data_IF_116236651878
#
_entry.id   IF_116236651878
#
_cell.length_a   1.000
_cell.length_b   1.000
_cell.length_c   1.000
_cell.angle_alpha   90.00
_cell.angle_beta   90.00
_cell.angle_gamma   90.00
#
_symmetry.space_group_name_H-M   'P 1'
#
loop_
_entity.id
_entity.type
_entity.pdbx_description
1 polymer ?
#
# COMPACT_ATOMS: atom_id res chain seq x y z
N UNK A 1 -0.28 -2.49 12.60
CA UNK A 1 -1.40 -2.36 12.77
C UNK A 1 -1.44 -0.80 12.40
N UNK A 2 -0.85 0.18 13.28
CA UNK A 2 -1.05 1.93 13.19
C UNK A 2 -0.48 1.70 11.19
N UNK A 3 0.54 1.48 10.97
CA UNK A 3 0.88 1.42 9.12
C UNK A 3 -1.16 0.78 8.43
N UNK A 4 -1.68 0.10 9.01
CA UNK A 4 -2.88 -0.75 7.86
C UNK A 4 -3.58 0.65 8.04
N UNK A 5 -4.00 1.07 9.11
CA UNK A 5 -5.13 2.41 10.15
C UNK A 5 -4.54 3.77 8.84
N UNK A 6 -3.34 3.91 9.17
CA UNK A 6 -2.89 5.16 7.93
C UNK A 6 -3.38 4.79 7.00
N UNK A 7 -3.03 3.58 6.55
CA UNK A 7 -2.98 3.29 5.00
C UNK A 7 -4.87 3.31 4.81
N UNK A 8 -5.54 3.02 5.70
CA UNK A 8 -6.80 2.97 5.35
C UNK A 8 -6.90 4.56 5.26
N UNK A 9 -6.83 5.20 6.39
CA UNK A 9 -7.22 6.78 6.23
C UNK A 9 -6.77 7.49 4.75
N UNK A 10 -5.74 6.79 4.14
CA UNK A 10 -5.36 7.03 2.93
C UNK A 10 -6.48 6.87 2.01
N UNK A 11 -6.97 5.32 1.92
CA UNK A 11 -8.56 5.48 1.22
C UNK A 11 -9.53 6.64 0.97
N UNK A 12 -9.57 6.69 2.63
CA UNK A 12 -10.69 7.79 3.13
C UNK A 12 -10.30 9.22 1.96
N UNK A 13 -9.37 9.65 2.42
CA UNK A 13 -8.46 11.25 1.77
C UNK A 13 -8.44 10.97 0.33
N UNK A 14 -7.97 9.95 -0.12
CA UNK A 14 -8.19 9.73 -1.85
C UNK A 14 -9.72 9.91 -2.49
N UNK A 15 -10.68 9.12 -1.54
CA UNK A 15 -11.92 9.47 -2.24
C UNK A 15 -12.53 11.05 -1.70
N UNK A 16 -11.63 12.07 -0.85
CA UNK A 16 -11.99 13.41 -0.49
C UNK A 16 -11.27 14.00 -1.25
N UNK A 17 -10.13 13.75 -2.04
CA UNK A 17 -9.80 14.21 -3.42
C UNK A 17 -10.33 14.34 -4.51
N UNK A 18 -11.31 14.01 -4.78
CA UNK A 18 -12.17 13.60 -5.99
C UNK A 18 -12.30 15.47 -6.02
N UNK A 19 -12.64 16.06 -7.33
CA UNK A 19 -12.96 17.24 -7.76
C UNK A 19 -11.80 18.67 -6.89
N UNK A 20 -10.98 17.80 -6.82
CA UNK A 20 -10.27 19.19 -5.53
C UNK A 20 -8.80 18.98 -5.69
N UNK A 21 -8.07 18.01 -6.67
CA UNK A 21 -6.51 17.43 -7.20
C UNK A 21 -7.26 16.55 -7.85
N UNK A 22 -5.97 16.41 -8.73
CA UNK A 22 -5.97 15.26 -10.09
C UNK A 22 -4.77 14.35 -9.38
N UNK A 23 -5.16 12.71 -9.90
CA UNK A 23 -4.55 11.83 -9.35
C UNK A 23 -2.71 12.25 -9.48
N UNK A 24 -2.72 11.85 -10.67
CA UNK A 24 -1.27 12.42 -11.13
C UNK A 24 -0.57 13.19 -9.92
N UNK A 25 -0.99 14.60 -10.12
CA UNK A 25 -0.42 15.23 -9.25
C UNK A 25 -0.25 15.29 -7.73
N UNK A 26 -1.71 14.23 -7.29
CA UNK A 26 -1.37 14.05 -5.62
C UNK A 26 -0.45 12.96 -5.55
N UNK A 27 -0.36 12.16 -6.62
CA UNK A 27 0.95 11.34 -6.16
C UNK A 27 2.30 11.49 -6.32
N UNK A 28 2.47 12.86 -7.03
CA UNK A 28 3.62 13.67 -6.74
C UNK A 28 3.75 14.57 -5.76
N UNK A 29 3.08 15.53 -5.77
CA UNK A 29 3.22 15.85 -4.82
C UNK A 29 2.82 15.61 -2.91
N UNK A 30 2.29 14.51 -3.11
CA UNK A 30 2.83 13.58 -1.72
C UNK A 30 4.15 13.51 -1.23
N UNK A 31 4.98 12.63 -2.54
CA UNK A 31 6.47 12.53 -2.78
C UNK A 31 6.97 13.66 -2.00
N UNK A 32 6.32 14.94 -2.93
CA UNK A 32 7.00 16.08 -2.49
C UNK A 32 7.18 16.52 -0.79
N UNK A 33 5.62 16.72 -0.62
CA UNK A 33 5.81 16.90 0.62
C UNK A 33 6.87 15.72 1.90
N UNK A 34 6.46 14.64 1.10
CA UNK A 34 7.55 13.56 1.88
C UNK A 34 8.42 13.75 2.06
N UNK A 35 9.76 14.03 0.32
CA UNK A 35 11.00 14.58 0.79
C UNK A 35 11.02 16.15 1.37
N UNK A 36 10.22 17.53 1.16
CA UNK A 36 10.29 18.19 2.24
C UNK A 36 10.16 17.67 3.66
N UNK A 37 9.85 17.19 4.10
CA UNK A 37 9.55 16.76 5.45
C UNK A 37 10.95 16.33 6.15
N UNK A 38 11.66 15.34 5.25
CA UNK A 38 12.78 14.80 5.14
C UNK A 38 13.70 15.16 5.46
N UNK A 39 13.93 16.49 4.50
CA UNK A 39 14.56 17.09 4.30
C UNK A 39 14.51 18.11 5.60
N UNK A 40 13.55 18.44 5.94
CA UNK A 40 13.38 19.59 7.54
C UNK A 40 13.61 18.81 8.46
N UNK A 41 13.00 17.29 8.67
CA UNK A 41 13.57 16.83 10.04
C UNK A 41 14.43 15.75 9.82
N UNK A 42 15.24 15.09 8.49
CA UNK A 42 15.65 13.67 8.93
C UNK A 42 17.05 14.03 7.76
N UNK A 43 16.92 14.97 7.56
CA UNK A 43 18.20 15.46 6.18
C UNK A 43 19.66 14.78 7.02
N UNK A 44 19.93 14.83 8.04
CA UNK A 44 21.25 14.08 8.49
C UNK A 44 21.48 12.71 8.25
N UNK A 45 20.58 11.96 9.42
CA UNK A 45 20.63 10.84 8.68
C UNK A 45 21.02 9.85 7.19
N UNK A 46 20.17 10.61 6.39
CA UNK A 46 20.28 10.63 4.85
C UNK A 46 21.34 10.85 4.08
N UNK A 47 22.05 11.93 4.54
CA UNK A 47 23.04 12.55 4.11
C UNK A 47 24.89 11.69 4.73
N UNK A 48 24.58 11.02 6.06
CA UNK A 48 25.19 10.20 6.80
C UNK A 48 25.28 9.09 5.95
N UNK A 49 24.23 8.16 5.53
CA UNK A 49 23.85 7.33 5.00
C UNK A 49 24.42 7.01 3.78
N UNK A 50 24.41 8.23 3.09
CA UNK A 50 24.68 8.29 1.60
C UNK A 50 25.87 7.51 1.19
N UNK A 51 27.35 7.06 1.49
CA UNK A 51 28.16 6.75 1.40
C UNK A 51 27.98 4.98 1.03
N UNK A 52 26.71 4.60 1.98
CA UNK A 52 26.01 3.36 1.95
C UNK A 52 25.02 3.08 0.92
N UNK A 53 24.27 4.19 0.61
CA UNK A 53 23.60 3.94 -0.72
C UNK A 53 23.97 4.40 -1.84
N UNK A 54 25.31 5.20 -2.23
CA UNK A 54 25.79 5.41 -3.12
C UNK A 54 26.54 4.36 -4.33
N UNK A 55 26.36 3.21 -3.98
CA UNK A 55 26.42 1.71 -4.53
C UNK A 55 25.34 1.12 -5.02
N UNK A 56 24.52 1.39 -4.05
CA UNK A 56 23.03 0.47 -4.50
C UNK A 56 21.93 1.63 -5.13
N UNK A 57 22.51 2.42 -6.15
CA UNK A 57 21.75 3.25 -6.72
C UNK A 57 20.62 2.78 -7.33
N UNK A 58 20.99 1.32 -8.42
CA UNK A 58 19.68 0.81 -8.92
C UNK A 58 18.71 0.19 -8.19
N UNK A 59 19.38 -0.48 -6.90
CA UNK A 59 18.60 -0.96 -6.14
C UNK A 59 17.31 0.44 -5.98
N UNK A 60 17.65 1.52 -5.30
CA UNK A 60 16.95 2.93 -4.99
C UNK A 60 15.97 3.14 -6.13
N UNK A 61 16.50 3.03 -7.31
CA UNK A 61 15.71 3.62 -8.26
C UNK A 61 14.64 2.54 -8.57
N UNK A 62 15.14 1.10 -8.72
CA UNK A 62 13.93 0.10 -9.23
C UNK A 62 13.26 -0.13 -7.91
N UNK A 63 13.41 0.17 -6.73
CA UNK A 63 12.26 0.52 -5.81
C UNK A 63 11.43 1.43 -5.42
N UNK A 64 11.97 2.35 -5.40
CA UNK A 64 11.71 3.88 -5.40
C UNK A 64 10.20 3.90 -6.69
N UNK A 65 11.08 3.20 -7.82
CA UNK A 65 9.93 3.38 -9.08
C UNK A 65 8.78 2.49 -8.54
N UNK A 66 9.39 0.85 -8.72
CA UNK A 66 8.45 -0.17 -8.53
C UNK A 66 7.79 0.28 -7.59
N UNK A 67 8.16 -0.13 -6.27
CA UNK A 67 7.09 -0.23 -5.21
C UNK A 67 6.39 0.95 -4.76
N UNK A 68 6.83 2.41 -4.86
CA UNK A 68 5.64 3.34 -5.06
C UNK A 68 5.07 3.66 -6.51
N UNK A 69 5.48 4.30 -7.37
CA UNK A 69 4.44 4.21 -8.47
C UNK A 69 4.39 2.92 -9.57
N UNK A 70 5.02 1.84 -9.47
CA UNK A 70 4.48 0.42 -9.82
C UNK A 70 3.31 -0.15 -9.58
N UNK A 71 3.26 0.46 -7.95
CA UNK A 71 1.88 0.05 -7.45
C UNK A 71 0.85 0.57 -7.80
N UNK A 72 1.08 2.21 -7.54
CA UNK A 72 -0.49 3.07 -7.63
C UNK A 72 -1.01 3.40 -9.19
N UNK A 73 -0.45 3.06 -10.11
CA UNK A 73 -0.47 3.48 -11.85
C UNK A 73 -1.42 1.85 -12.19
N UNK A 74 -0.69 0.82 -11.87
CA UNK A 74 -1.60 0.29 -12.27
C UNK A 74 -3.04 0.03 -11.53
N UNK A 75 -2.99 0.13 -9.86
CA UNK A 75 -3.93 0.21 -9.02
C UNK A 75 -4.92 1.36 -9.54
N UNK A 76 -4.54 2.89 -9.78
CA UNK A 76 -5.71 3.95 -10.50
C UNK A 76 -6.14 3.41 -11.39
N UNK A 77 -5.28 3.10 -12.35
CA UNK A 77 -5.59 2.23 -13.76
C UNK A 77 -6.76 1.61 -13.71
N UNK A 78 -6.69 -0.09 -12.77
CA UNK A 78 -7.95 -1.01 -12.11
C UNK A 78 -8.68 -0.29 -12.24
N UNK A 79 -8.97 0.84 -11.00
CA UNK A 79 -9.70 1.52 -10.15
C UNK A 79 -11.25 1.94 -11.35
N UNK A 80 -10.79 1.96 -12.76
CA UNK A 80 -11.63 3.01 -13.55
C UNK A 80 -12.37 1.63 -14.74
N UNK A 81 -11.68 0.39 -14.27
CA UNK A 81 -12.08 -0.88 -15.34
C UNK A 81 -12.73 -1.79 -14.65
N UNK A 82 -12.51 -1.82 -12.95
CA UNK A 82 -13.15 -2.83 -12.35
C UNK A 82 -13.83 -2.53 -11.15
N UNK A 83 -14.13 -3.14 -10.29
CA UNK A 83 -15.16 -2.26 -9.17
C UNK A 83 -14.68 -2.23 -7.93
N UNK A 84 -14.59 -1.66 -6.75
CA UNK A 84 -14.18 -1.78 -5.40
C UNK A 84 -14.20 -3.17 -5.29
N UNK A 85 -14.70 -3.90 -4.86
CA UNK A 85 -14.94 -5.03 -4.60
C UNK A 85 -13.91 -5.80 -5.39
N UNK A 86 -14.23 -5.93 -5.98
CA UNK A 86 -12.71 -6.50 -7.44
C UNK A 86 -11.02 -6.69 -6.72
N UNK A 87 -11.02 -4.99 -6.42
CA UNK A 87 -9.41 -4.53 -6.25
C UNK A 87 -9.07 -4.95 -5.10
N UNK A 88 -10.64 -4.58 -3.92
CA UNK A 88 -10.12 -5.22 -1.97
C UNK A 88 -9.96 -6.65 -2.21
N UNK A 89 -10.47 -7.52 -2.86
CA UNK A 89 -9.80 -8.79 -2.89
C UNK A 89 -8.59 -9.45 -3.23
N UNK A 90 -8.49 -8.80 -4.56
CA UNK A 90 -7.13 -8.85 -5.37
C UNK A 90 -6.34 -8.05 -4.39
N UNK A 91 -6.18 -7.30 -4.12
CA UNK A 91 -5.38 -6.54 -2.77
C UNK A 91 -4.80 -7.20 -1.70
N UNK A 92 -6.12 -8.02 -1.13
CA UNK A 92 -6.03 -9.42 -0.35
C UNK A 92 -5.20 -10.33 -0.83
N UNK A 93 -4.77 -10.59 -1.74
CA UNK A 93 -3.48 -11.88 -1.96
C UNK A 93 -2.32 -10.72 -2.00
N UNK A 94 -1.65 -9.53 -1.59
CA UNK A 94 -0.68 -9.09 -1.70
C UNK A 94 0.59 -10.39 -0.87
N UNK A 95 -0.15 -10.56 0.49
CA UNK A 95 0.93 -11.66 1.20
C UNK A 95 0.64 -13.14 0.46
N UNK A 96 -0.16 -13.86 -0.27
CA UNK A 96 0.18 -14.28 -1.27
C UNK A 96 1.16 -14.51 -2.14
N UNK A 97 1.33 -13.41 -2.68
CA UNK A 97 2.78 -13.20 -3.39
C UNK A 97 4.09 -12.77 -2.85
N UNK A 98 3.80 -12.64 -1.97
CA UNK A 98 5.21 -11.95 -0.91
C UNK A 98 5.24 -13.25 -0.78
N UNK A 99 4.65 -14.47 0.56
CA UNK A 99 5.17 -15.71 0.76
C UNK A 99 5.47 -16.75 -0.37
N UNK A 100 4.90 -16.57 -1.38
CA UNK A 100 5.28 -17.42 -2.79
C UNK A 100 6.42 -16.83 -3.28
N UNK A 101 6.63 -15.26 -3.65
CA UNK A 101 8.22 -14.95 -3.44
C UNK A 101 9.05 -15.34 -2.98
N UNK A 102 9.03 -15.05 -1.58
CA UNK A 102 9.96 -15.21 -0.73
C UNK A 102 10.25 -16.91 -0.30
N UNK A 103 9.13 -17.67 -0.66
CA UNK A 103 9.81 -19.41 -0.96
C UNK A 103 10.32 -19.73 -2.40
N UNK A 104 10.19 -18.72 -3.02
CA UNK A 104 11.15 -19.07 -4.66
C UNK A 104 12.19 -18.40 -4.81
N UNK A 105 12.55 -17.17 -3.90
CA UNK A 105 13.37 -16.69 -3.96
C UNK A 105 14.76 -17.01 -3.06
N UNK A 106 14.58 -17.06 -1.89
CA UNK A 106 14.70 -17.22 -0.65
C UNK A 106 14.89 -18.23 0.16
N UNK A 107 13.97 -19.28 -0.59
CA UNK A 107 13.72 -20.76 -0.02
C UNK A 107 13.11 -20.89 1.39
N UNK A 108 12.14 -19.67 1.62
CA UNK A 108 12.16 -19.59 3.21
C UNK A 108 10.61 -20.25 3.45
N UNK A 109 10.82 -21.20 4.25
CA UNK A 109 9.29 -22.39 4.03
C UNK A 109 8.47 -21.99 4.26
N UNK A 110 6.99 -22.21 4.11
CA UNK A 110 5.63 -21.69 4.22
C UNK A 110 5.09 -23.01 5.21
N UNK A 111 4.58 -22.55 6.77
CA UNK A 111 3.70 -23.12 7.23
C UNK A 111 2.72 -23.56 6.98
N UNK A 112 1.94 -24.68 7.34
CA UNK A 112 0.78 -25.36 7.07
C UNK A 112 -0.40 -23.99 7.67
N UNK A 113 0.10 -22.90 9.09
CA UNK A 113 -0.66 -22.15 9.88
C UNK A 113 -0.50 -21.11 9.56
N UNK A 114 0.61 -20.90 9.10
CA UNK A 114 0.65 -19.73 7.30
C UNK A 114 -0.59 -19.61 6.19
N UNK A 115 -0.56 -20.70 5.64
CA UNK A 115 -0.92 -20.83 4.74
C UNK A 115 -2.38 -20.51 5.14
N UNK A 116 -2.84 -21.54 6.28
CA UNK A 116 -3.81 -21.08 7.22
C UNK A 116 -4.70 -20.13 7.14
N UNK A 117 -3.68 -19.56 7.96
CA UNK A 117 -3.84 -17.65 8.27
C UNK A 117 -4.05 -16.68 7.04
N UNK A 118 -3.52 -17.09 6.71
CA UNK A 118 -3.17 -16.53 5.25
C UNK A 118 -4.94 -16.87 4.22
N UNK A 119 -5.38 -17.85 4.11
CA UNK A 119 -6.73 -18.34 3.88
C UNK A 119 -7.68 -18.00 4.36
N UNK A 120 -7.64 -18.01 5.67
CA UNK A 120 -8.73 -17.45 6.58
C UNK A 120 -8.59 -15.70 6.18
N UNK A 121 -7.88 -15.19 6.38
CA UNK A 121 -7.52 -13.86 6.07
C UNK A 121 -8.30 -13.14 4.68
N UNK A 122 -7.60 -14.18 3.89
CA UNK A 122 -8.34 -13.55 2.18
C UNK A 122 -9.69 -14.33 2.26
N UNK A 123 -10.19 -14.73 3.04
CA UNK A 123 -11.90 -14.86 3.16
C UNK A 123 -12.37 -14.05 3.98
N UNK A 124 -11.74 -13.35 5.09
CA UNK A 124 -12.23 -11.84 5.79
C UNK A 124 -12.51 -10.86 4.56
N UNK A 125 -11.36 -10.73 4.10
CA UNK A 125 -11.39 -9.33 2.71
C UNK A 125 -12.50 -9.54 2.34
N UNK A 126 -12.64 -11.21 1.55
CA UNK A 126 -13.90 -11.55 0.64
C UNK A 126 -15.54 -10.97 1.58
N UNK A 127 -15.29 -11.65 2.49
CA UNK A 127 -16.44 -11.02 3.62
C UNK A 127 -17.04 -9.60 3.07
N UNK A 128 -15.68 -9.10 3.84
CA UNK A 128 -16.04 -7.85 3.60
C UNK A 128 -16.57 -6.54 2.59
N UNK A 129 -15.61 -7.05 1.44
CA UNK A 129 -16.05 -6.64 0.35
C UNK A 129 -16.96 -7.21 -0.29
N UNK A 130 -17.44 -8.28 -0.32
CA UNK A 130 -19.03 -8.41 -0.79
C UNK A 130 -19.97 -8.27 0.06
N UNK A 131 -20.05 -7.06 1.14
CA UNK A 131 -20.82 -6.86 2.12
C UNK A 131 -21.62 -8.05 3.01
N UNK A 132 -20.73 -9.54 2.68
CA UNK A 132 -21.68 -10.44 3.28
C UNK A 132 -22.52 -11.26 2.31
N UNK A 133 -22.90 -10.45 0.76
CA UNK A 133 -24.03 -10.87 0.25
C UNK A 133 -22.74 -11.62 -1.12
N UNK A 134 -23.18 -13.26 -1.12
CA UNK A 134 -22.47 -14.09 -2.12
C UNK A 134 -22.97 -13.87 -3.41
N UNK A 135 -24.05 -13.15 -3.98
CA UNK A 135 -24.60 -12.65 -5.10
C UNK A 135 -23.32 -11.77 -6.04
N UNK A 136 -22.72 -10.78 -4.81
CA UNK A 136 -21.48 -9.80 -4.98
C UNK A 136 -20.70 -10.66 -5.43
N UNK A 137 -20.05 -11.72 -5.52
CA UNK A 137 -18.76 -12.76 -5.43
C UNK A 137 -19.28 -14.06 -6.91
N UNK A 138 -20.60 -14.43 -6.75
CA UNK A 138 -20.49 -15.23 -8.33
C UNK A 138 -20.73 -13.75 -9.39
N UNK A 139 -21.58 -12.53 -9.28
CA UNK A 139 -21.40 -12.08 -10.50
C UNK A 139 -20.20 -11.48 -10.98
N UNK A 140 -18.82 -11.54 -10.19
CA UNK A 140 -17.25 -11.01 -10.51
C UNK A 140 -16.94 -11.75 -12.13
N UNK A 141 -17.12 -10.35 -12.66
CA UNK A 141 -16.60 -10.81 -14.44
C UNK A 141 -14.81 -10.23 -14.37
N UNK A 142 -14.34 -11.63 -14.69
CA UNK A 142 -12.82 -11.33 -14.54
C UNK A 142 -12.49 -10.21 -15.71
N UNK A 143 -11.83 -8.91 -15.28
CA UNK A 143 -11.65 -8.16 -16.49
C UNK A 143 -10.25 -7.48 -16.22
N UNK A 144 -9.97 -6.78 -17.73
CA UNK A 144 -8.10 -5.85 -17.91
C UNK A 144 -8.02 -5.03 -16.29
N UNK A 145 -9.04 -4.48 -15.81
CA UNK A 145 -8.94 -4.01 -14.75
C UNK A 145 -8.02 -4.46 -13.31
N UNK A 146 -9.09 -6.28 -13.11
CA UNK A 146 -8.48 -7.17 -12.58
C UNK A 146 -6.79 -7.49 -12.50
N UNK A 147 -6.38 -7.30 -13.87
CA UNK A 147 -4.87 -7.71 -14.54
C UNK A 147 -4.15 -6.46 -14.38
N UNK A 148 -4.76 -5.32 -14.01
CA UNK A 148 -3.75 -4.15 -13.49
C UNK A 148 -3.91 -4.22 -12.17
N UNK A 149 -4.73 -5.05 -11.34
CA UNK A 149 -4.39 -4.79 -9.65
C UNK A 149 -3.74 -5.76 -9.73
N UNK A 150 -3.57 -7.06 -10.16
CA UNK A 150 -2.69 -8.46 -10.07
C UNK A 150 -1.32 -7.93 -10.23
N UNK A 151 -0.66 -6.86 -11.37
CA UNK A 151 -0.13 -6.59 -11.98
C UNK A 151 0.82 -5.50 -10.81
N UNK A 152 -0.09 -4.67 -9.71
CA UNK A 152 0.17 -3.68 -8.88
C UNK A 152 0.08 -4.58 -7.54
N UNK A 153 -0.52 -5.61 -7.56
CA UNK A 153 -0.01 -6.80 -6.19
C UNK A 153 1.23 -7.63 -6.34
N UNK A 154 1.55 -7.94 -7.43
CA UNK A 154 2.86 -8.26 -7.81
C UNK A 154 4.36 -7.08 -8.03
N UNK A 155 4.25 -6.42 -8.00
CA UNK A 155 4.75 -5.39 -7.78
C UNK A 155 5.16 -5.39 -6.34
N UNK A 156 4.19 -4.98 -5.55
CA UNK A 156 4.08 -4.57 -4.43
C UNK A 156 4.63 -5.31 -3.57
N UNK A 157 4.14 -6.73 -3.65
CA UNK A 157 5.14 -8.18 -3.42
C UNK A 157 6.63 -8.05 -3.86
N UNK A 158 6.74 -7.83 -4.82
CA UNK A 158 8.42 -7.70 -5.07
C UNK A 158 8.49 -6.53 -4.45
N UNK A 159 8.24 -5.52 -3.92
CA UNK A 159 8.93 -4.11 -3.23
C UNK A 159 8.99 -4.89 -2.06
N UNK A 160 8.27 -5.65 -1.12
CA UNK A 160 8.28 -6.24 -0.01
C UNK A 160 9.41 -7.05 0.14
N UNK A 161 9.60 -8.25 -0.88
CA UNK A 161 10.50 -9.15 -0.80
C UNK A 161 11.44 -8.27 -0.85
N UNK A 162 12.06 -7.51 -1.70
CA UNK A 162 13.40 -6.62 -2.20
C UNK A 162 13.69 -6.11 -1.37
N UNK A 163 12.48 -5.19 -0.18
CA UNK A 163 12.85 -4.64 1.96
C UNK A 163 14.03 -5.62 2.24
N UNK A 164 13.75 -6.94 1.98
CA UNK A 164 14.89 -7.82 2.42
C UNK A 164 16.35 -7.54 1.82
N UNK A 165 16.57 -7.13 1.15
CA UNK A 165 17.91 -7.29 0.53
C UNK A 165 18.33 -5.66 0.75
N UNK A 166 17.35 -4.65 1.80
CA UNK A 166 18.27 -3.61 1.79
C UNK A 166 19.28 -3.17 2.19
N UNK A 167 20.00 -1.93 1.95
CA UNK A 167 21.12 -1.69 2.37
C UNK A 167 21.15 -1.45 3.84
N UNK A 168 22.39 -1.65 4.39
CA UNK A 168 22.08 -1.62 5.91
C UNK A 168 22.67 -0.01 6.59
N UNK A 169 21.05 0.55 6.15
CA UNK A 169 21.33 2.31 6.54
C UNK A 169 19.69 2.39 7.29
N UNK A 170 19.67 2.69 8.47
CA UNK A 170 17.96 3.65 9.15
C UNK A 170 17.10 3.29 7.94
N UNK A 171 15.84 2.74 8.42
CA UNK A 171 14.79 3.09 7.69
C UNK A 171 14.36 4.53 7.13
N UNK A 172 14.85 4.94 8.31
CA UNK A 172 13.98 7.06 7.86
C UNK A 172 15.38 6.43 6.57
N UNK A 173 16.79 7.02 6.38
CA UNK A 173 17.41 7.33 5.35
C UNK A 173 17.28 6.72 4.06
N UNK A 174 16.53 5.08 4.08
CA UNK A 174 16.28 4.58 2.94
C UNK A 174 15.03 5.13 2.55
N UNK A 175 13.90 5.30 3.54
CA UNK A 175 12.84 6.32 2.92
C UNK A 175 12.81 7.15 2.39
N UNK A 176 13.75 8.41 2.70
CA UNK A 176 14.37 9.17 2.49
C UNK A 176 15.18 9.37 0.27
N UNK A 177 15.63 8.21 0.44
CA UNK A 177 16.34 7.96 -0.87
C UNK A 177 15.45 7.01 -1.53
N UNK A 178 14.57 6.74 -1.07
CA UNK A 178 13.08 5.75 -2.06
C UNK A 178 12.28 6.94 -2.37
N UNK A 179 12.02 7.98 -1.33
CA UNK A 179 11.17 8.88 -1.73
C UNK A 179 11.62 10.11 -2.84
N UNK A 180 12.85 10.45 -2.87
CA UNK A 180 13.23 11.00 -3.39
C UNK A 180 13.09 10.56 -5.28
N UNK A 181 13.91 9.52 -5.57
CA UNK A 181 13.33 8.40 -6.62
C UNK A 181 11.86 8.65 -7.12
N UNK A 182 10.76 8.56 -6.19
CA UNK A 182 9.72 8.24 -6.14
C UNK A 182 9.24 9.29 -6.87
N UNK A 183 9.68 10.91 -6.16
CA UNK A 183 8.93 12.02 -6.32
C UNK A 183 9.78 12.67 -8.10
N UNK A 184 10.81 11.78 -8.04
CA UNK A 184 11.63 12.23 -9.81
C UNK A 184 10.71 11.53 -10.28
N UNK A 185 10.51 10.17 -10.25
CA UNK A 185 9.68 9.21 -11.16
C UNK A 185 8.11 9.39 -11.20
N UNK A 186 7.74 10.22 -10.52
CA UNK A 186 6.27 10.46 -10.99
C UNK A 186 5.94 11.63 -11.46
N UNK A 187 6.91 12.93 -11.87
CA UNK A 187 7.15 14.18 -12.68
C UNK A 187 6.61 13.49 -14.23
N UNK A 188 6.96 12.86 -14.66
CA UNK A 188 6.58 12.34 -16.15
C UNK A 188 5.07 11.77 -16.01
N UNK A 189 4.47 11.26 -14.85
CA UNK A 189 3.11 11.02 -14.22
C UNK A 189 2.62 12.15 -14.76
N UNK A 190 2.66 13.33 -14.27
CA UNK A 190 2.16 14.80 -13.91
C UNK A 190 2.62 15.30 -15.49
N UNK A 191 3.07 15.20 -16.20
CA UNK A 191 3.65 16.14 -17.64
C UNK A 191 2.66 15.12 -18.44
N UNK A 192 2.48 14.26 -18.37
CA UNK A 192 1.21 13.01 -19.00
C UNK A 192 -0.32 13.81 -18.75
N UNK A 193 -0.28 13.75 -17.60
CA UNK A 193 -1.66 14.21 -17.36
C UNK A 193 -1.93 15.85 -17.32
N UNK A 194 -1.16 16.56 -17.51
CA UNK A 194 -1.02 17.70 -18.27
C UNK A 194 -1.00 17.99 -19.63
N UNK A 195 -0.09 16.84 -20.08
CA UNK A 195 -0.94 17.18 -21.93
C UNK A 195 -1.90 16.18 -22.20
N UNK A 196 -2.61 15.61 -21.25
CA UNK A 196 -4.20 15.12 -21.92
C UNK A 196 -5.17 16.01 -21.13
N UNK A 197 -4.59 17.35 -20.67
CA UNK A 197 -5.95 18.30 -20.15
C UNK A 197 -6.91 18.25 -19.04
N UNK A 198 -6.47 16.94 -18.17
CA UNK A 198 -6.95 16.47 -17.33
C UNK A 198 -6.33 16.87 -15.46
N UNK A 199 -5.27 17.71 -15.90
CA UNK A 199 -4.24 18.26 -14.93
C UNK A 199 -4.92 19.16 -13.65
N UNK A 200 -4.95 19.10 -12.84
CA UNK A 200 -6.01 20.11 -11.60
C UNK A 200 -4.85 19.46 -10.26
N UNK A 201 -4.70 21.16 -10.68
CA UNK A 201 -4.09 21.81 -9.55
C UNK A 201 -5.00 21.83 -7.77
N UNK A 202 -4.36 21.49 -6.89
CA UNK A 202 -5.05 21.52 -5.59
C UNK A 202 -5.83 23.07 -5.26
N UNK A 203 -6.61 22.86 -4.88
CA UNK A 203 -7.16 23.90 -4.09
C UNK A 203 -6.90 23.89 -2.56
N UNK A 204 -7.53 24.43 -1.88
CA UNK A 204 -7.38 24.43 -0.33
C UNK A 204 -7.64 23.21 0.28
N UNK A 205 -8.60 22.76 -0.11
CA UNK A 205 -8.62 21.12 0.00
C UNK A 205 -8.35 20.21 0.21
N UNK A 206 -7.51 20.47 -1.43
CA UNK A 206 -6.71 19.56 -1.90
C UNK A 206 -5.38 19.59 -1.52
N UNK A 207 -4.78 20.77 -0.95
CA UNK A 207 -3.59 21.08 -0.34
C UNK A 207 -3.68 20.22 1.21
N UNK A 208 -4.81 20.59 1.90
CA UNK A 208 -5.00 19.20 3.23
C UNK A 208 -4.64 17.89 3.06
N UNK A 209 -5.09 17.76 1.88
CA UNK A 209 -5.30 16.19 1.22
C UNK A 209 -4.05 15.74 1.40
N UNK A 210 -3.48 16.95 0.18
CA UNK A 210 -1.38 16.27 -0.08
C UNK A 210 -0.72 16.36 1.36
N UNK A 211 -0.77 17.41 2.14
CA UNK A 211 -0.07 17.47 3.47
C UNK A 211 -1.02 16.20 4.48
N UNK A 212 -1.94 15.56 4.33
CA UNK A 212 -2.43 14.60 4.79
C UNK A 212 -1.53 13.29 4.82
N UNK A 213 -1.73 13.19 3.31
CA UNK A 213 -1.08 11.79 2.39
C UNK A 213 0.14 11.79 2.38
N UNK A 214 0.80 13.27 2.27
CA UNK A 214 2.47 13.13 2.27
C UNK A 214 3.02 12.79 4.19
N UNK A 215 2.38 13.51 4.64
CA UNK A 215 2.73 12.82 6.40
C UNK A 215 2.70 11.68 6.55
N UNK A 216 1.45 11.30 6.89
CA UNK A 216 0.58 10.39 7.65
C UNK A 216 1.24 8.66 6.62
N UNK A 217 -0.02 8.35 5.58
CA UNK A 217 0.56 7.35 4.71
C UNK A 217 1.68 7.53 4.29
N UNK A 218 2.30 8.30 3.57
CA UNK A 218 3.72 8.39 2.63
C UNK A 218 5.00 8.44 3.97
N UNK A 219 4.39 9.05 4.71
CA UNK A 219 6.22 9.33 5.65
C UNK A 219 5.86 8.35 6.88
N UNK A 220 4.97 8.80 7.37
CA UNK A 220 4.57 7.67 8.74
C UNK A 220 4.47 6.20 8.43
N UNK A 221 3.35 5.98 7.87
CA UNK A 221 2.89 4.56 7.55
C UNK A 221 4.12 3.48 7.25
N UNK A 222 4.95 4.22 6.03
CA UNK A 222 5.90 3.59 4.81
C UNK A 222 6.99 3.65 6.26
N UNK A 223 7.52 4.14 6.87
CA UNK A 223 8.75 3.84 8.32
C UNK A 223 8.22 3.37 9.09
N UNK A 224 7.17 3.15 9.17
CA UNK A 224 6.34 1.60 10.32
C UNK A 224 6.51 0.45 9.34
N UNK A 225 6.38 0.82 8.30
CA UNK A 225 6.12 -0.48 7.58
C UNK A 225 7.46 -1.27 6.97
N UNK A 226 8.16 -0.38 6.76
CA UNK A 226 9.94 -1.02 6.50
C UNK A 226 10.32 -1.37 7.87
N UNK A 227 9.71 -0.95 9.24
CA UNK A 227 10.62 -0.91 10.22
C UNK A 227 10.12 -2.07 10.40
N UNK A 228 8.29 -2.48 10.21
CA UNK A 228 7.86 -4.16 10.49
C UNK A 228 8.51 -4.96 9.55
N UNK A 229 8.73 -4.74 8.49
CA UNK A 229 9.36 -5.83 7.27
C UNK A 229 11.07 -6.58 7.74
N UNK A 230 11.45 -5.12 8.36
CA UNK A 230 13.13 -5.60 9.31
C UNK A 230 12.56 -6.30 10.29
N UNK A 231 11.69 -5.99 11.51
CA UNK A 231 10.96 -6.87 12.44
C UNK A 231 10.84 -8.59 12.49
N UNK A 232 9.63 -8.40 11.83
CA UNK A 232 9.24 -9.62 11.69
C UNK A 232 9.02 -10.51 10.23
N UNK A 233 10.26 -9.52 9.12
CA UNK A 233 10.01 -10.16 7.93
C UNK A 233 8.95 -9.64 7.00
N UNK A 234 9.33 -9.99 5.95
CA UNK A 234 8.29 -9.41 4.72
C UNK A 234 7.25 -10.26 4.62
N UNK A 235 7.20 -11.68 4.86
CA UNK A 235 5.91 -12.37 4.77
C UNK A 235 4.88 -11.88 5.82
N UNK A 236 5.37 -12.24 6.96
CA UNK A 236 4.73 -11.50 8.37
C UNK A 236 3.95 -10.04 8.12
N UNK A 237 4.86 -9.35 7.82
CA UNK A 237 4.45 -7.47 7.47
C UNK A 237 3.14 -7.49 6.92
N UNK A 238 3.87 -8.37 5.47
CA UNK A 238 1.92 -8.63 4.35
C UNK A 238 1.10 -8.48 4.86
N UNK A 239 0.74 -9.54 5.69
CA UNK A 239 -0.57 -10.45 6.28
C UNK A 239 -1.35 -9.34 7.19
N UNK A 240 -0.58 -8.09 7.73
CA UNK A 240 -1.42 -6.45 8.24
C UNK A 240 -1.58 -6.03 7.14
N UNK A 241 -1.22 -6.01 6.08
CA UNK A 241 -1.88 -5.08 5.16
C UNK A 241 -3.56 -5.68 4.72
N UNK A 242 -3.57 -6.72 4.83
CA UNK A 242 -5.48 -7.15 4.62
C UNK A 242 -6.55 -6.10 6.03
N UNK A 243 -5.60 -5.46 6.98
CA UNK A 243 -6.35 -4.82 7.65
C UNK A 243 -6.29 -3.46 7.01
N UNK A 244 -6.15 -2.89 5.54
CA UNK A 244 -6.38 -2.23 5.77
C UNK A 244 -7.86 -1.50 4.78
N UNK A 245 -8.34 -2.77 4.51
CA UNK A 245 -9.81 -2.84 4.49
C UNK A 245 -10.72 -2.76 5.26
N UNK A 246 -10.41 -3.56 6.68
CA UNK A 246 -11.11 -3.53 7.49
C UNK A 246 -10.96 -2.24 8.32
N UNK A 247 -9.99 -1.57 8.68
CA UNK A 247 -9.95 0.07 8.75
C UNK A 247 -10.80 0.94 8.42
N UNK A 248 -10.67 0.39 6.86
CA UNK A 248 -11.47 1.35 5.68
C UNK A 248 -12.90 1.43 6.11
N UNK A 249 -13.41 0.30 6.21
CA UNK A 249 -14.77 0.09 6.56
C UNK A 249 -14.92 0.77 8.22
N UNK A 250 -13.98 0.39 8.94
CA UNK A 250 -14.82 1.46 10.01
C UNK A 250 -14.37 2.67 9.87
N UNK A 251 -13.50 3.31 9.25
CA UNK A 251 -13.71 5.02 9.02
C UNK A 251 -14.48 5.03 8.54
N UNK A 252 -15.31 4.61 7.42
CA UNK A 252 -16.89 4.57 6.28
C UNK A 252 -17.64 4.63 7.38
N UNK A 253 -18.17 3.55 8.41
CA UNK A 253 -19.27 3.91 9.69
C UNK A 253 -18.55 4.48 10.15
N UNK A 254 -17.54 5.36 10.90
CA UNK A 254 -17.46 6.30 12.17
C UNK A 254 -17.68 7.51 11.41
N UNK A 255 -16.94 7.78 9.83
CA UNK A 255 -16.80 9.45 9.80
C UNK A 255 -17.97 9.33 8.56
N UNK A 256 -18.49 8.77 7.65
CA UNK A 256 -19.40 8.80 6.86
C UNK A 256 -21.00 8.30 7.34
N UNK A 257 -21.02 7.73 8.75
CA UNK A 257 -22.27 7.53 9.28
C UNK A 257 -23.00 6.39 8.69
N UNK A 258 -22.28 5.55 7.75
CA UNK A 258 -22.46 4.32 6.80
C UNK A 258 -23.16 3.03 8.55
N UNK A 259 -23.96 2.35 7.78
CA UNK A 259 -24.57 1.43 9.10
C UNK A 259 -23.53 0.33 9.18
N UNK A 260 -23.55 -0.18 10.61
CA UNK A 260 -22.53 -1.28 10.72
C UNK A 260 -22.66 -2.83 10.51
N UNK A 261 -23.29 -3.11 9.42
CA UNK A 261 -23.15 -4.26 9.46
C UNK A 261 -22.60 -5.38 9.75
N UNK A 262 -23.24 -6.52 10.04
CA UNK A 262 -22.67 -7.87 10.56
C UNK A 262 -21.50 -8.86 9.84
N UNK A 263 -21.55 -8.34 8.46
CA UNK A 263 -20.21 -8.44 7.99
C UNK A 263 -18.89 -7.72 8.34
N UNK A 264 -18.98 -6.36 8.53
CA UNK A 264 -18.02 -5.86 9.33
C UNK A 264 -17.29 -6.57 10.38
N UNK A 265 -17.70 -7.39 11.66
CA UNK A 265 -17.60 -7.99 12.67
C UNK A 265 -17.16 -8.97 11.93
N UNK A 266 -17.74 -9.78 11.07
CA UNK A 266 -17.04 -11.11 10.86
C UNK A 266 -15.97 -11.01 9.89
N UNK A 267 -15.70 -10.26 8.79
CA UNK A 267 -14.52 -9.63 8.85
C UNK A 267 -13.53 -9.31 9.45
N UNK A 268 -13.71 -8.62 10.15
CA UNK A 268 -12.71 -8.20 11.24
C UNK A 268 -12.16 -9.13 12.67
N UNK A 269 -13.26 -10.15 12.56
CA UNK A 269 -12.62 -11.54 13.46
C UNK A 269 -11.91 -12.23 12.53
N UNK A 270 -12.56 -12.59 11.14
CA UNK A 270 -11.48 -13.26 10.57
C UNK A 270 -10.26 -13.03 9.79
N UNK A 271 -9.70 -11.85 9.75
CA UNK A 271 -8.69 -11.01 9.40
C UNK A 271 -7.87 -10.77 11.19
N UNK A 272 -8.10 -10.88 11.93
CA UNK A 272 -7.72 -11.03 13.25
C UNK A 272 -6.96 -12.10 13.33
N UNK A 273 -8.23 -13.13 13.20
CA UNK A 273 -8.09 -14.57 13.59
C UNK A 273 -6.88 -15.26 12.79
N UNK A 274 -6.97 -14.53 11.36
CA UNK A 274 -5.81 -15.19 10.54
C UNK A 274 -4.72 -14.57 10.73
N UNK A 275 -4.47 -13.79 11.14
CA UNK A 275 -2.99 -13.34 11.91
C UNK A 275 -2.68 -13.56 12.55
N UNK A 276 -3.39 -13.83 13.91
CA UNK A 276 -2.97 -14.67 15.01
C UNK A 276 -2.83 -15.91 14.47
N UNK A 277 -3.57 -16.93 13.70
CA UNK A 277 -3.44 -18.10 13.80
C UNK A 277 -1.68 -18.09 12.87
N UNK A 278 -1.70 -16.96 11.67
CA UNK A 278 -0.19 -17.00 11.19
C UNK A 278 0.84 -16.89 11.93
N UNK A 279 0.55 -15.98 13.38
CA UNK A 279 1.58 -16.02 14.02
C UNK A 279 1.97 -17.16 15.56
N UNK A 280 0.91 -17.91 15.47
CA UNK A 280 1.09 -18.87 16.38
C UNK A 280 2.22 -20.03 16.63
N UNK A 281 3.13 -19.53 15.59
CA UNK A 281 4.49 -20.91 15.60
C UNK A 281 5.39 -19.80 15.51
N UNK A 282 5.89 -19.57 16.90
CA UNK A 282 7.42 -18.85 16.67
C UNK A 282 7.94 -20.45 16.30
#
# INVERSE_FOLDING_TARGET
MLTAMMWAGNGVAARLAVDHISPMALTSLRWIVTCAAMAAFAWRPVVEAWPQLKPRIGYLVVMGTIGFNGFNVPFYWGAHHTSAVNLTIIQGSIPVFVMLGALALYGTPITGLQALGMTVTLVGVAVLASQGEIAHLIGLDFNVGDLGMILACLLYAGYTIGLRSRPTVSGLALLGALAVVAAVTSVPLVVIEAASGDLMWPDATGLLIVLYVGLLPSLTAQMLFIRAVELIGPGRASLFVNLVPVFGALFAVAILAEPFGVYHAAALALVLGGIALAELRR
#
